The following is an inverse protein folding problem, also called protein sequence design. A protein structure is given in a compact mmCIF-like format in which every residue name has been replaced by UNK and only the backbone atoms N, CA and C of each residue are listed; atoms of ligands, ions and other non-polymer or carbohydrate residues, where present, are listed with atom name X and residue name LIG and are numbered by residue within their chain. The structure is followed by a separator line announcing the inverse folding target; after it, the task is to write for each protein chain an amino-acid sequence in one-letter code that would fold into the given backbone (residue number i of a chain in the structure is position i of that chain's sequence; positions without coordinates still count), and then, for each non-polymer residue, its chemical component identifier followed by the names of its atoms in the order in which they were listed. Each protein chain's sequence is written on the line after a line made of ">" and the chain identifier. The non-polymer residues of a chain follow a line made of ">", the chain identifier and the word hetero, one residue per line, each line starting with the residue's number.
data_IF_350576111765
#
_entry.id   IF_350576111765
#
_cell.length_a   1.000
_cell.length_b   1.000
_cell.length_c   1.000
_cell.angle_alpha   90.00
_cell.angle_beta   90.00
_cell.angle_gamma   90.00
#
_symmetry.space_group_name_H-M   'P 1'
#
loop_
_entity.id
_entity.type
_entity.pdbx_description
1 polymer ?
#
# COMPACT_ATOMS: atom_id res chain seq x y z
N UNK A 1 -21.60 21.66 8.35
CA UNK A 1 -21.25 20.88 8.20
C UNK A 1 -20.45 20.22 9.15
N UNK A 2 -20.70 19.13 10.10
CA UNK A 2 -19.97 18.83 11.08
C UNK A 2 -18.32 17.67 10.36
N UNK A 3 -17.83 18.29 10.60
CA UNK A 3 -16.24 17.72 9.68
C UNK A 3 -15.83 16.34 10.58
N UNK A 4 -16.36 14.93 9.97
CA UNK A 4 -15.98 13.88 10.67
C UNK A 4 -14.72 13.60 10.34
N UNK A 5 -14.44 13.05 11.23
CA UNK A 5 -12.96 12.44 11.02
C UNK A 5 -12.90 11.29 10.02
N UNK A 6 -11.95 11.05 8.74
CA UNK A 6 -11.92 10.38 8.09
C UNK A 6 -11.74 9.12 8.22
N UNK A 7 -12.12 7.81 7.70
CA UNK A 7 -12.19 6.19 8.35
C UNK A 7 -11.47 5.53 7.53
N UNK A 8 -10.65 5.27 7.64
CA UNK A 8 -9.52 4.04 6.55
C UNK A 8 -10.33 3.11 6.52
N UNK A 9 -11.02 2.41 5.84
CA UNK A 9 -11.49 1.12 5.91
C UNK A 9 -11.93 0.99 4.64
N UNK A 10 -11.85 -0.62 4.34
CA UNK A 10 -11.97 -1.08 3.14
C UNK A 10 -13.76 -1.11 2.49
N UNK A 11 -14.62 -1.17 3.74
CA UNK A 11 -15.96 -0.80 3.19
C UNK A 11 -16.34 0.77 3.34
N UNK A 12 -15.25 1.53 3.01
CA UNK A 12 -15.63 2.84 2.81
C UNK A 12 -15.03 3.70 1.11
N UNK A 13 -14.76 2.52 0.79
CA UNK A 13 -13.86 2.65 -0.88
C UNK A 13 -15.39 2.82 -1.63
N UNK A 14 -14.87 4.38 -2.23
CA UNK A 14 -15.96 4.98 -3.19
C UNK A 14 -15.59 4.62 -4.89
N UNK A 15 -14.11 3.95 -5.11
CA UNK A 15 -14.00 3.66 -6.15
C UNK A 15 -12.04 2.82 -6.46
N UNK A 16 -11.76 2.48 -7.28
CA UNK A 16 -10.39 2.18 -7.26
C UNK A 16 -9.43 3.19 -8.04
N UNK A 17 -8.36 3.03 -7.60
CA UNK A 17 -7.67 4.43 -7.87
C UNK A 17 -6.17 3.44 -8.51
N UNK A 18 -5.97 3.31 -10.01
CA UNK A 18 -4.83 2.70 -10.38
C UNK A 18 -4.00 4.11 -10.86
N UNK A 19 -4.52 4.73 -12.41
CA UNK A 19 -3.71 5.50 -12.65
C UNK A 19 -4.11 7.17 -12.19
N UNK A 20 -5.03 7.76 -11.20
CA UNK A 20 -5.22 8.84 -10.80
C UNK A 20 -4.70 8.79 -9.26
N UNK A 21 -3.90 7.80 -9.07
CA UNK A 21 -2.73 8.12 -8.07
C UNK A 21 -1.58 6.96 -8.34
N UNK A 22 -1.03 6.99 -8.81
CA UNK A 22 0.35 6.28 -9.96
C UNK A 22 1.05 6.52 -8.45
N UNK A 23 1.79 6.10 -7.45
CA UNK A 23 2.96 6.60 -6.88
C UNK A 23 3.50 5.82 -6.86
N UNK A 24 5.20 6.81 -6.97
CA UNK A 24 6.81 6.07 -7.31
C UNK A 24 7.48 6.54 -6.42
N UNK A 25 8.06 5.73 -5.59
CA UNK A 25 9.02 6.14 -4.70
C UNK A 25 10.74 5.53 -4.85
N UNK A 26 11.45 6.29 -4.55
CA UNK A 26 13.01 5.52 -4.07
C UNK A 26 13.60 7.17 -3.48
N UNK A 27 13.62 6.74 -2.04
CA UNK A 27 14.38 7.16 -1.28
C UNK A 27 15.59 7.49 -0.82
N UNK A 28 16.29 8.50 -0.81
CA UNK A 28 17.73 8.17 -0.46
C UNK A 28 17.89 8.17 0.69
N UNK A 29 19.04 7.98 1.24
CA UNK A 29 19.77 8.02 2.66
C UNK A 29 19.81 9.47 3.03
N UNK A 30 19.38 9.80 4.26
CA UNK A 30 19.31 11.67 4.23
C UNK A 30 19.62 11.24 6.37
N UNK A 31 20.45 12.85 6.99
CA UNK A 31 20.09 12.42 8.06
C UNK A 31 19.04 13.61 8.26
N UNK A 32 18.75 13.80 9.60
CA UNK A 32 17.14 14.47 9.90
C UNK A 32 17.48 15.30 11.24
N UNK A 33 16.70 16.18 11.47
CA UNK A 33 16.66 16.90 13.24
C UNK A 33 15.09 16.94 12.95
N UNK A 34 15.25 16.51 14.33
CA UNK A 34 14.05 15.68 15.18
C UNK A 34 13.94 16.98 16.53
N UNK A 35 12.16 17.21 16.22
CA UNK A 35 11.98 18.63 17.16
C UNK A 35 11.08 18.18 17.97
N UNK A 36 10.45 18.02 19.01
CA UNK A 36 9.33 17.61 20.17
C UNK A 36 8.60 19.19 19.51
N UNK A 37 7.11 18.85 19.13
CA UNK A 37 6.02 20.38 19.10
C UNK A 37 5.20 20.20 20.07
N UNK A 38 5.40 19.11 20.86
CA UNK A 38 4.92 18.64 22.40
C UNK A 38 3.09 17.77 21.84
N UNK A 39 2.88 18.15 20.86
CA UNK A 39 1.39 17.26 20.15
C UNK A 39 2.44 16.28 19.16
N UNK A 40 3.71 16.38 18.59
CA UNK A 40 4.01 15.64 17.43
C UNK A 40 5.26 15.69 17.38
N UNK A 41 6.15 14.61 17.10
CA UNK A 41 7.70 14.97 16.37
C UNK A 41 7.22 15.22 15.14
N UNK A 42 8.39 16.32 15.00
CA UNK A 42 8.53 16.55 13.51
C UNK A 42 10.08 16.17 12.97
N UNK A 43 10.44 15.63 11.98
CA UNK A 43 11.91 15.33 11.20
C UNK A 43 12.04 16.56 10.60
N UNK A 44 12.67 16.99 10.27
CA UNK A 44 13.42 17.25 9.10
C UNK A 44 14.31 17.28 8.07
N UNK A 45 14.40 16.77 7.59
CA UNK A 45 15.48 15.88 6.63
C UNK A 45 16.38 17.18 6.19
N UNK A 46 17.88 16.85 6.07
CA UNK A 46 18.32 17.14 5.23
C UNK A 46 18.13 17.48 3.70
N UNK A 47 18.24 19.12 3.38
CA UNK A 47 17.76 19.18 1.95
C UNK A 47 18.68 18.15 0.56
N UNK A 48 17.74 17.10 0.03
CA UNK A 48 17.92 16.78 -0.91
C UNK A 48 17.38 17.88 -2.32
N UNK A 49 17.72 17.77 -3.15
CA UNK A 49 17.75 18.70 -4.76
C UNK A 49 16.98 17.43 -5.50
N UNK A 50 17.18 16.66 -5.33
CA UNK A 50 16.58 14.92 -6.04
C UNK A 50 15.59 14.62 -5.64
N UNK A 51 13.87 14.98 -6.14
CA UNK A 51 12.91 14.50 -5.89
C UNK A 51 12.48 13.04 -5.97
N UNK A 52 12.62 12.12 -4.18
CA UNK A 52 12.22 10.92 -4.47
C UNK A 52 11.20 10.22 -4.61
N UNK A 53 10.26 11.00 -5.02
CA UNK A 53 8.50 11.12 -5.35
C UNK A 53 7.99 11.63 -6.51
N UNK A 54 7.69 10.35 -6.93
CA UNK A 54 6.33 10.86 -8.49
C UNK A 54 5.25 10.14 -8.12
N UNK A 55 3.91 11.29 -7.71
CA UNK A 55 2.86 10.80 -7.80
C UNK A 55 2.04 11.92 -9.11
N UNK A 56 1.21 10.78 -9.77
CA UNK A 56 1.36 10.77 -10.87
C UNK A 56 1.81 11.39 -12.25
N UNK A 57 2.03 12.44 -12.47
CA UNK A 57 3.00 13.06 -13.11
C UNK A 57 3.48 14.03 -12.34
N UNK A 58 3.50 14.38 -11.18
CA UNK A 58 4.40 15.28 -10.29
C UNK A 58 5.15 14.75 -9.57
N UNK A 59 6.33 15.79 -9.40
CA UNK A 59 7.69 15.50 -8.30
C UNK A 59 7.83 16.42 -7.20
N UNK A 60 7.96 15.44 -6.35
CA UNK A 60 7.99 15.83 -4.87
C UNK A 60 9.18 15.68 -4.32
N UNK A 61 9.50 16.81 -3.43
CA UNK A 61 10.58 16.84 -2.21
C UNK A 61 10.00 16.37 -0.92
N UNK A 62 10.37 15.91 -0.01
CA UNK A 62 10.20 15.62 1.30
C UNK A 62 10.80 16.69 2.08
N UNK A 63 9.21 17.27 2.57
CA UNK A 63 9.46 18.42 3.51
C UNK A 63 9.73 18.43 4.88
N UNK A 64 8.48 17.61 5.23
CA UNK A 64 8.69 17.27 6.87
C UNK A 64 8.64 15.67 7.25
N UNK A 65 8.80 15.28 8.12
CA UNK A 65 8.54 13.79 8.75
C UNK A 65 7.39 13.89 9.88
N UNK A 66 6.49 13.58 10.42
CA UNK A 66 5.38 13.81 11.67
C UNK A 66 5.32 12.37 12.24
N UNK A 67 4.98 12.05 13.58
CA UNK A 67 5.15 11.06 14.37
C UNK A 67 4.44 11.13 14.94
N UNK A 68 2.87 11.46 15.19
CA UNK A 68 1.70 11.61 16.49
C UNK A 68 1.26 10.17 17.15
N UNK A 69 0.95 10.34 18.28
CA UNK A 69 0.60 9.75 19.14
C UNK A 69 -0.87 10.04 19.95
N UNK A 70 -2.35 9.17 19.82
CA UNK A 70 -2.41 8.42 18.95
C UNK A 70 -2.24 8.99 17.24
N UNK A 71 -2.54 7.91 16.28
CA UNK A 71 -3.15 8.48 14.96
C UNK A 71 -4.21 9.44 14.35
N UNK A 72 -3.91 10.31 13.61
CA UNK A 72 -4.74 10.87 13.10
C UNK A 72 -5.86 10.56 12.62
N UNK A 73 -5.51 9.15 11.69
CA UNK A 73 -6.69 8.76 10.82
C UNK A 73 -7.26 7.75 11.99
N UNK A 74 -8.51 7.53 11.69
CA UNK A 74 -9.47 6.45 12.26
C UNK A 74 -9.56 5.43 11.14
N UNK A 75 -9.07 4.25 11.71
CA UNK A 75 -8.52 3.08 10.91
C UNK A 75 -10.14 2.06 11.68
N UNK A 76 -10.82 1.62 10.64
CA UNK A 76 -11.77 0.24 10.62
C UNK A 76 -12.93 1.02 12.40
N UNK A 77 -13.25 2.60 12.26
CA UNK A 77 -13.86 3.02 13.24
C UNK A 77 -13.28 3.62 14.37
N UNK A 78 -11.83 3.09 14.75
CA UNK A 78 -10.87 3.47 15.95
C UNK A 78 -9.48 3.90 15.77
N UNK A 79 -9.04 4.57 16.55
CA UNK A 79 -7.58 5.46 16.28
C UNK A 79 -6.51 4.08 16.80
N UNK A 80 -5.46 4.24 15.86
CA UNK A 80 -4.51 2.96 16.43
C UNK A 80 -3.19 3.51 17.23
N UNK A 81 -2.16 3.18 17.62
CA UNK A 81 -1.31 3.17 18.49
C UNK A 81 -0.78 4.33 18.54
N UNK A 82 -0.46 4.71 17.38
CA UNK A 82 0.11 6.39 16.71
C UNK A 82 0.39 6.30 15.15
N UNK A 83 0.89 7.25 14.39
CA UNK A 83 0.88 7.47 13.14
C UNK A 83 2.46 7.81 12.31
N UNK A 84 2.48 7.77 11.74
CA UNK A 84 3.60 8.58 10.97
C UNK A 84 3.14 9.17 9.61
N UNK A 85 3.66 10.30 9.33
CA UNK A 85 2.93 10.49 7.89
C UNK A 85 4.52 11.21 7.54
N UNK A 86 4.99 11.50 6.38
CA UNK A 86 5.97 11.91 5.38
C UNK A 86 5.11 13.26 4.71
N UNK A 87 5.42 14.36 4.71
CA UNK A 87 4.70 15.66 3.92
C UNK A 87 5.73 16.03 2.77
N UNK A 88 5.13 15.91 1.56
CA UNK A 88 5.69 16.66 0.50
C UNK A 88 5.42 17.21 -0.50
N UNK A 89 6.56 18.81 -0.49
CA UNK A 89 5.71 19.23 -1.46
C UNK A 89 6.63 19.70 -3.20
N UNK A 90 5.16 19.76 -3.66
CA UNK A 90 5.92 19.60 -5.33
C UNK A 90 6.67 20.39 -5.84
N UNK A 91 7.61 19.97 -6.75
CA UNK A 91 8.90 20.63 -7.33
C UNK A 91 8.67 21.80 -8.18
N UNK A 92 7.22 21.78 -8.70
CA UNK A 92 7.03 22.77 -10.01
C UNK A 92 4.95 23.15 -9.45
N UNK A 93 4.73 23.72 -8.70
CA UNK A 93 3.56 24.08 -8.00
C UNK A 93 2.58 22.94 -8.32
N UNK A 94 1.38 23.12 -7.65
CA UNK A 94 -0.18 22.02 -7.49
C UNK A 94 0.18 21.51 -6.00
N UNK A 95 -0.73 20.42 -5.95
CA UNK A 95 -0.80 19.86 -4.60
C UNK A 95 -0.01 19.35 -3.40
N UNK A 96 -0.04 19.72 -2.40
CA UNK A 96 0.91 18.69 -1.70
C UNK A 96 0.48 17.54 -1.37
N UNK A 97 1.56 16.66 -0.96
CA UNK A 97 1.30 15.00 -0.73
C UNK A 97 1.82 14.65 0.08
N UNK A 98 0.78 13.81 1.53
CA UNK A 98 1.07 13.00 2.55
C UNK A 98 0.82 11.92 2.27
N UNK A 99 1.73 11.22 2.81
CA UNK A 99 1.96 9.65 2.79
C UNK A 99 1.95 8.97 4.49
N UNK A 100 1.04 8.26 5.26
CA UNK A 100 0.45 7.82 6.00
C UNK A 100 0.66 6.33 6.21
N UNK A 101 1.39 6.23 7.64
CA UNK A 101 1.47 4.57 8.12
C UNK A 101 0.96 4.42 9.33
N UNK A 102 0.03 3.83 9.30
CA UNK A 102 -0.27 3.24 10.71
C UNK A 102 0.83 2.79 11.70
N UNK A 103 0.50 3.05 13.16
CA UNK A 103 1.89 2.07 13.55
C UNK A 103 0.85 1.48 15.29
N UNK A 104 1.17 0.03 15.32
CA UNK A 104 0.02 -0.58 16.05
C UNK A 104 1.06 -1.20 17.11
N UNK A 105 0.55 -1.56 18.23
CA UNK A 105 1.09 -1.94 19.52
C UNK A 105 1.45 -3.33 19.28
N UNK A 106 2.49 -4.26 18.74
CA UNK A 106 3.17 -5.62 18.49
C UNK A 106 4.43 -5.96 19.74
N UNK A 107 4.79 -6.89 19.78
CA UNK A 107 5.78 -7.29 19.63
C UNK A 107 6.69 -8.20 18.19
N UNK A 108 6.49 -7.92 17.39
CA UNK A 108 6.72 -7.80 16.31
C UNK A 108 7.89 -6.70 15.69
N UNK A 109 9.09 -6.62 15.28
CA UNK A 109 9.96 -5.94 14.76
C UNK A 109 10.25 -5.47 13.37
N UNK A 110 10.42 -4.86 12.67
CA UNK A 110 10.74 -4.59 11.38
C UNK A 110 11.79 -3.53 11.41
N UNK A 111 12.43 -3.33 9.64
CA UNK A 111 13.57 -2.23 9.67
C UNK A 111 13.12 -1.13 10.16
N UNK A 112 11.16 -1.05 9.93
CA UNK A 112 10.70 0.63 9.71
C UNK A 112 10.59 0.57 11.76
N UNK A 113 10.02 0.03 12.39
CA UNK A 113 10.11 -0.07 13.37
C UNK A 113 11.42 0.19 14.71
N UNK A 114 12.92 -0.60 14.01
CA UNK A 114 13.85 -0.23 14.54
C UNK A 114 14.35 1.11 14.27
N UNK A 115 13.81 1.56 12.99
CA UNK A 115 14.03 3.09 12.72
C UNK A 115 13.20 4.05 13.51
N UNK A 116 11.96 3.59 13.45
CA UNK A 116 11.19 4.77 14.46
C UNK A 116 11.74 4.81 15.97
N UNK A 117 11.58 3.60 16.40
CA UNK A 117 12.08 3.39 18.03
C UNK A 117 13.06 4.10 18.31
N UNK A 118 14.48 3.91 17.41
CA UNK A 118 15.51 5.11 17.71
C UNK A 118 15.28 6.79 17.24
N UNK A 119 14.56 7.12 16.68
CA UNK A 119 13.82 8.25 16.61
C UNK A 119 13.15 8.66 17.69
N UNK A 120 11.95 7.74 18.25
CA UNK A 120 11.56 8.23 19.76
C UNK A 120 12.58 8.23 20.56
N UNK A 121 13.03 7.11 20.79
CA UNK A 121 13.97 6.90 22.35
C UNK A 121 15.67 8.67 21.83
N UNK A 122 15.80 8.59 20.75
CA UNK A 122 16.78 10.03 20.87
C UNK A 122 15.62 11.00 20.87
N UNK A 123 14.60 11.29 20.62
CA UNK A 123 13.57 12.33 21.24
C UNK A 123 13.63 12.44 22.73
N UNK A 124 13.17 11.39 23.36
CA UNK A 124 12.67 11.34 24.78
C UNK A 124 14.20 11.43 25.92
N UNK A 125 15.73 10.90 25.16
CA UNK A 125 16.60 11.33 26.03
C UNK A 125 17.39 12.79 25.47
N UNK A 126 16.98 13.21 24.42
CA UNK A 126 17.75 14.62 24.12
C UNK A 126 17.23 15.46 23.76
N UNK A 127 15.37 15.57 23.67
CA UNK A 127 14.85 16.58 23.26
C UNK A 127 13.27 16.45 23.85
N UNK A 128 12.84 16.22 25.07
CA UNK A 128 11.71 15.45 25.99
C UNK A 128 10.75 16.59 25.47
N UNK A 129 11.50 17.78 25.82
CA UNK A 129 10.26 19.25 26.25
C UNK A 129 9.57 19.43 24.98
N UNK A 130 8.44 20.31 24.89
CA UNK A 130 7.70 20.71 23.37
C UNK A 130 8.98 22.41 23.19
N UNK A 131 9.56 22.61 21.82
CA UNK A 131 10.25 23.26 21.44
C UNK A 131 11.70 22.93 21.71
N UNK A 132 12.28 21.67 22.06
CA UNK A 132 13.61 21.16 22.32
C UNK A 132 13.68 20.54 21.00
N UNK A 133 15.14 20.53 20.22
CA UNK A 133 15.62 19.77 19.48
C UNK A 133 16.75 19.10 19.42
N UNK A 134 17.25 18.09 18.57
CA UNK A 134 18.16 17.35 18.84
C UNK A 134 18.39 16.51 16.95
N UNK A 135 19.52 16.34 16.44
CA UNK A 135 20.07 15.76 15.71
C UNK A 135 20.04 14.09 15.55
N UNK A 136 18.98 13.23 14.97
CA UNK A 136 18.84 11.67 14.76
C UNK A 136 20.54 11.81 13.81
N UNK A 137 21.29 11.01 14.68
CA UNK A 137 22.20 9.89 14.05
C UNK A 137 22.51 8.56 14.05
N UNK A 138 21.09 8.09 13.21
CA UNK A 138 20.74 6.85 13.17
C UNK A 138 21.34 6.65 11.64
N UNK A 139 22.48 5.53 11.99
CA UNK A 139 22.83 4.81 10.75
C UNK A 139 22.35 4.89 9.79
N UNK A 140 21.97 4.70 8.57
CA UNK A 140 21.13 4.00 7.22
C UNK A 140 19.75 4.47 7.67
N UNK A 141 19.75 5.68 8.03
CA UNK A 141 17.93 6.39 7.72
C UNK A 141 17.66 6.60 6.30
N UNK A 142 16.38 6.10 5.92
CA UNK A 142 15.60 6.04 4.59
C UNK A 142 14.38 5.80 5.00
N UNK A 143 13.79 6.61 4.33
CA UNK A 143 12.51 6.91 4.22
C UNK A 143 11.61 5.00 3.62
N UNK A 144 12.83 4.88 2.67
CA UNK A 144 12.94 3.63 1.70
C UNK A 144 12.76 2.66 2.62
N UNK A 145 13.38 2.52 3.85
CA UNK A 145 12.76 1.30 4.67
C UNK A 145 11.38 1.45 6.01
N UNK A 146 10.61 3.00 5.16
CA UNK A 146 9.77 2.90 6.46
C UNK A 146 7.71 2.67 5.56
N UNK A 147 8.17 3.18 4.43
CA UNK A 147 7.51 3.20 3.05
C UNK A 147 7.10 1.99 2.57
N UNK A 148 6.04 1.18 2.74
CA UNK A 148 5.12 -0.30 2.65
C UNK A 148 5.36 -0.08 0.93
N UNK A 149 6.11 -1.23 -0.42
CA UNK A 149 5.46 -0.78 -0.90
C UNK A 149 4.64 -1.70 -1.18
N UNK A 150 3.07 -1.39 -0.95
CA UNK A 150 2.04 -2.44 -0.69
C UNK A 150 0.97 -1.56 -1.14
N UNK A 151 -0.52 -1.82 -1.09
CA UNK A 151 -1.48 -1.90 -1.63
C UNK A 151 -2.08 -0.18 -0.73
N UNK A 152 -2.72 0.90 -1.29
CA UNK A 152 -2.82 1.74 -0.45
C UNK A 152 -4.26 2.61 -0.86
N UNK A 153 -4.44 3.01 0.31
CA UNK A 153 -5.67 4.18 0.27
C UNK A 153 -5.92 5.53 -0.17
N UNK A 154 -5.58 6.32 -1.21
CA UNK A 154 -6.13 7.66 -1.34
C UNK A 154 -7.12 8.53 -1.25
N UNK A 155 -7.20 9.92 -0.74
CA UNK A 155 -8.35 10.61 -0.93
C UNK A 155 -7.69 12.31 -0.89
N UNK A 156 -8.38 12.63 -1.35
CA UNK A 156 -7.50 14.69 -1.30
C UNK A 156 -8.91 15.09 0.10
N UNK A 157 -7.98 15.63 0.95
CA UNK A 157 -8.72 16.17 2.15
C UNK A 157 -9.43 17.56 2.16
N UNK A 158 -10.06 18.49 3.00
CA UNK A 158 -10.55 19.79 2.61
C UNK A 158 -9.23 21.01 2.42
N UNK A 159 -8.65 20.64 2.77
CA UNK A 159 -7.43 21.81 2.38
C UNK A 159 -6.72 21.61 0.87
N UNK A 160 -7.64 20.42 0.42
CA UNK A 160 -7.02 20.28 -1.53
C UNK A 160 -5.43 19.94 -1.17
N UNK A 161 -5.16 18.62 -0.04
CA UNK A 161 -4.08 18.08 -0.09
C UNK A 161 -4.13 16.61 -0.20
N UNK A 162 -3.02 16.13 -1.05
CA UNK A 162 -3.45 14.59 -1.54
C UNK A 162 -2.74 13.67 -0.65
N UNK A 163 -3.69 12.45 0.05
CA UNK A 163 -3.33 11.74 1.10
C UNK A 163 -3.01 10.26 0.08
N UNK A 164 -2.12 9.54 0.64
CA UNK A 164 -1.62 8.43 0.21
C UNK A 164 -1.90 7.82 1.63
N UNK A 165 -3.08 6.46 2.57
CA UNK A 165 -2.94 6.72 3.42
C UNK A 165 -2.44 4.48 3.36
N UNK A 166 -1.79 3.64 4.08
CA UNK A 166 -1.68 2.59 4.36
C UNK A 166 -2.37 2.33 5.26
N UNK A 167 -2.88 0.80 4.94
CA UNK A 167 -4.69 0.10 5.77
C UNK A 167 -3.22 -0.72 7.05
N UNK A 168 -4.67 -1.07 7.80
CA UNK A 168 -3.40 -1.62 9.22
C UNK A 168 -2.75 -2.61 8.63
N UNK A 169 -3.20 -3.32 8.42
CA UNK A 169 -2.21 -4.90 7.86
C UNK A 169 -1.23 -4.53 7.32
N UNK A 170 -0.63 -3.64 6.58
CA UNK A 170 1.03 -3.07 6.46
C UNK A 170 1.04 -1.63 7.43
N UNK A 171 0.83 -1.64 8.76
CA UNK A 171 0.73 -1.05 9.88
C UNK A 171 2.42 -1.45 10.44
N UNK A 172 3.64 -0.60 11.01
CA UNK A 172 4.47 -0.42 11.52
C UNK A 172 3.60 -0.68 12.65
N UNK A 173 4.95 -2.11 12.92
CA UNK A 173 5.04 -2.77 14.45
C UNK A 173 5.86 -1.93 15.71
N UNK A 174 5.76 -1.40 17.00
CA UNK A 174 6.40 -1.02 18.03
C UNK A 174 5.79 -1.47 19.26
N UNK A 175 6.76 -1.81 19.69
CA UNK A 175 6.78 -2.26 21.29
C UNK A 175 6.34 -1.90 21.86
N UNK A 176 5.05 -2.36 23.02
CA UNK A 176 4.30 -1.29 24.15
C UNK A 176 5.15 -0.51 24.58
N UNK A 177 6.43 -0.51 25.12
CA UNK A 177 7.25 0.31 26.32
C UNK A 177 7.86 1.33 24.85
N UNK A 178 8.03 1.26 23.73
CA UNK A 178 8.19 2.32 22.97
C UNK A 178 7.06 3.42 22.64
N UNK A 179 6.18 3.08 22.62
CA UNK A 179 4.66 3.88 22.44
C UNK A 179 4.28 4.51 23.76
N UNK A 180 4.57 4.06 24.80
CA UNK A 180 4.62 4.32 26.01
C UNK A 180 5.87 5.62 26.25
N UNK A 181 7.03 5.41 25.68
CA UNK A 181 7.79 6.34 25.83
C UNK A 181 7.39 7.85 24.81
N UNK A 182 6.77 7.32 23.70
CA UNK A 182 6.51 8.48 23.09
C UNK A 182 5.21 9.43 23.61
N UNK A 183 4.20 8.64 23.81
CA UNK A 183 2.89 9.01 24.63
C UNK A 183 3.56 9.95 25.97
N UNK A 184 4.37 9.17 26.53
CA UNK A 184 4.87 10.76 27.88
C UNK A 184 5.53 11.55 27.02
N UNK A 185 6.14 12.04 25.95
CA UNK A 185 6.72 13.52 25.45
C UNK A 185 5.70 13.69 24.45
N UNK A 186 4.48 13.80 24.03
CA UNK A 186 3.73 14.12 23.06
C UNK A 186 2.58 13.89 23.79
N UNK A 187 1.44 14.88 22.99
CA UNK A 187 0.07 14.83 23.71
C UNK A 187 -0.45 14.53 22.20
N UNK A 188 -1.87 13.96 22.35
CA UNK A 188 -2.71 14.00 21.65
C UNK A 188 -2.83 15.00 20.68
N UNK A 189 -2.93 14.86 19.54
CA UNK A 189 -3.47 16.11 18.02
C UNK A 189 -4.61 16.44 18.66
N UNK A 190 -5.06 17.76 18.62
CA UNK A 190 -5.74 18.45 19.00
C UNK A 190 -7.28 18.10 17.56
N UNK A 191 -7.23 17.85 16.60
CA UNK A 191 -7.92 18.06 15.53
C UNK A 191 -7.91 16.81 14.87
N UNK A 192 -9.32 16.94 14.42
CA UNK A 192 -9.56 15.55 13.63
C UNK A 192 -8.95 15.66 12.15
N UNK A 193 -8.74 14.77 11.33
CA UNK A 193 -8.12 14.55 10.57
C UNK A 193 -9.33 14.25 9.12
N UNK A 194 -10.00 15.18 8.34
CA UNK A 194 -11.00 15.63 7.34
C UNK A 194 -10.95 15.04 5.78
N UNK A 195 -11.43 13.78 5.24
CA UNK A 195 -11.40 13.90 4.22
C UNK A 195 -12.78 13.39 3.18
N UNK A 196 -12.22 13.62 1.86
CA UNK A 196 -13.03 13.12 0.72
C UNK A 196 -13.70 11.70 0.56
N UNK A 197 -13.65 11.96 -0.66
CA UNK A 197 -13.42 9.89 -1.04
C UNK A 197 -12.37 9.63 -1.11
N UNK A 198 -12.49 8.12 -0.39
CA UNK A 198 -11.33 7.02 -0.15
C UNK A 198 -11.61 6.02 -1.33
N UNK A 199 -10.45 6.05 -2.25
CA UNK A 199 -10.12 5.37 -2.91
C UNK A 199 -9.18 4.35 -2.95
N UNK A 200 -9.18 3.43 -3.62
CA UNK A 200 -7.72 2.11 -3.12
C UNK A 200 -7.50 1.46 -4.79
N UNK A 201 -5.83 1.88 -4.18
CA UNK A 201 -5.04 1.46 -5.22
C UNK A 201 -4.12 -0.02 -4.68
N UNK A 202 -4.26 -0.93 -5.83
CA UNK A 202 -4.49 -2.61 -5.09
C UNK A 202 -2.98 -2.77 -6.10
N UNK A 203 -2.42 -2.32 -7.08
CA UNK A 203 -1.21 -2.75 -7.47
C UNK A 203 0.17 -1.80 -6.90
N UNK A 204 -0.56 -1.08 -5.56
CA UNK A 204 0.64 -0.24 -4.51
C UNK A 204 1.70 0.47 -5.68
N UNK A 205 2.42 1.05 -4.90
CA UNK A 205 3.51 1.86 -5.25
C UNK A 205 4.77 1.50 -6.33
N UNK A 206 5.29 2.36 -7.27
CA UNK A 206 6.31 1.52 -8.40
C UNK A 206 5.71 0.33 -8.97
N UNK A 207 4.48 -0.18 -9.25
CA UNK A 207 3.82 -1.22 -10.04
C UNK A 207 3.69 -0.56 -11.22
N UNK A 208 3.85 1.14 -11.37
CA UNK A 208 3.72 1.49 -12.89
C UNK A 208 5.47 1.53 -13.16
N UNK A 209 6.21 0.38 -13.46
CA UNK A 209 7.24 0.09 -14.17
C UNK A 209 7.17 0.15 -15.79
N UNK A 210 6.50 1.46 -16.38
CA UNK A 210 6.07 1.19 -17.69
C UNK A 210 7.06 2.27 -17.92
N UNK A 211 8.35 2.51 -18.67
CA UNK A 211 8.71 3.26 -19.57
C UNK A 211 8.26 3.18 -20.95
N UNK A 212 7.38 4.30 -21.08
CA UNK A 212 6.59 5.07 -22.30
C UNK A 212 6.26 6.17 -21.45
N UNK A 213 6.70 7.50 -22.02
CA UNK A 213 6.38 8.81 -21.77
C UNK A 213 5.54 8.59 -23.12
N UNK A 214 3.94 8.64 -23.34
CA UNK A 214 3.02 9.18 -24.06
C UNK A 214 3.00 10.21 -23.91
N UNK A 215 3.69 10.88 -25.28
CA UNK A 215 3.58 12.55 -25.64
C UNK A 215 2.42 12.98 -26.41
N UNK A 216 1.15 13.43 -25.84
CA UNK A 216 -0.04 13.86 -26.39
C UNK A 216 0.67 14.92 -27.10
N UNK A 217 1.05 15.11 -28.26
CA UNK A 217 1.60 16.45 -28.52
C UNK A 217 0.04 17.37 -28.77
N UNK A 218 -0.66 18.01 -28.22
CA UNK A 218 -1.61 18.82 -28.85
C UNK A 218 -1.24 19.68 -29.70
N UNK A 219 -1.17 19.89 -30.82
CA UNK A 219 -0.59 20.70 -31.87
C UNK A 219 -2.57 21.67 -32.10
N UNK A 220 -2.03 22.34 -32.05
CA UNK A 220 -3.57 23.52 -32.30
C UNK A 220 -4.07 22.94 -33.90
N UNK A 221 -5.40 22.46 -33.71
CA UNK A 221 -6.20 22.27 -34.67
C UNK A 221 -6.70 23.43 -35.43
N UNK A 222 -5.93 23.77 -36.30
CA UNK A 222 -6.55 24.74 -37.51
C UNK A 222 -7.06 23.95 -38.30
N UNK A 223 -8.09 24.23 -38.89
CA UNK A 223 -8.90 23.50 -40.28
C UNK A 223 -9.32 22.59 -40.65
N UNK A 224 -10.95 22.05 -40.62
CA UNK A 224 -11.24 21.35 -41.87
C UNK A 224 -11.22 19.69 -42.24
N UNK A 225 -11.96 19.30 -41.65
CA UNK A 225 -12.58 17.97 -42.16
C UNK A 225 -11.81 17.18 -43.60
N UNK A 226 -11.30 16.40 -43.08
CA UNK A 226 -11.15 14.99 -44.01
C UNK A 226 -11.60 13.75 -43.10
N UNK A 227 -12.48 12.71 -43.27
CA UNK A 227 -12.29 11.46 -42.67
C UNK A 227 -11.44 10.37 -42.89
N UNK A 228 -10.04 10.11 -42.45
CA UNK A 228 -9.35 9.12 -43.03
C UNK A 228 -9.83 8.29 -42.07
N UNK A 229 -9.69 6.72 -42.30
CA UNK A 229 -9.98 5.62 -42.03
C UNK A 229 -8.42 5.26 -40.72
N UNK A 230 -8.35 4.28 -40.10
CA UNK A 230 -7.46 4.12 -39.00
C UNK A 230 -6.68 3.20 -39.71
N UNK A 231 -5.80 3.10 -40.41
CA UNK A 231 -4.74 2.43 -40.67
C UNK A 231 -3.94 1.71 -39.55
N UNK A 232 -4.45 0.35 -39.39
CA UNK A 232 -3.60 -0.06 -38.44
C UNK A 232 -1.95 -0.90 -39.38
N UNK A 233 -0.80 -0.13 -37.85
CA UNK A 233 0.30 -0.26 -38.63
C UNK A 233 0.14 -1.63 -38.39
N UNK A 234 0.03 -2.56 -39.18
CA UNK A 234 0.75 -4.22 -39.31
C UNK A 234 2.01 -4.53 -39.41
N UNK A 235 2.60 -5.04 -38.57
CA UNK A 235 4.10 -5.29 -38.18
C UNK A 235 4.82 -4.22 -37.03
N UNK A 236 5.03 -5.05 -35.97
CA UNK A 236 5.79 -5.81 -35.09
C UNK A 236 5.02 -6.69 -33.98
N UNK A 237 4.17 -7.58 -33.97
CA UNK A 237 4.03 -8.22 -32.34
C UNK A 237 5.37 -9.42 -32.78
N UNK A 238 6.84 -8.88 -31.87
CA UNK A 238 7.12 -9.73 -31.33
C UNK A 238 6.51 -11.13 -30.84
N UNK A 239 6.49 -12.49 -31.70
CA UNK A 239 5.79 -13.39 -30.99
C UNK A 239 6.21 -13.67 -30.02
N UNK A 240 5.16 -13.97 -29.67
CA UNK A 240 5.47 -14.60 -28.02
C UNK A 240 6.24 -16.16 -28.25
N UNK A 241 7.43 -15.67 -27.75
CA UNK A 241 8.01 -16.97 -28.01
C UNK A 241 7.92 -18.38 -26.71
N UNK A 242 6.77 -18.68 -27.30
CA UNK A 242 6.00 -19.94 -25.96
C UNK A 242 7.20 -20.79 -26.41
N UNK A 243 8.23 -21.22 -26.93
CA UNK A 243 9.54 -22.16 -26.43
C UNK A 243 10.89 -21.63 -25.59
N UNK A 244 10.99 -20.31 -25.57
CA UNK A 244 11.03 -19.79 -24.16
C UNK A 244 10.73 -19.65 -22.88
N UNK A 245 9.00 -20.00 -22.96
CA UNK A 245 8.20 -20.24 -21.51
C UNK A 245 8.53 -21.63 -21.62
N UNK A 246 8.53 -22.96 -22.52
CA UNK A 246 8.51 -24.03 -22.45
C UNK A 246 9.18 -24.63 -21.62
N UNK A 247 10.53 -24.00 -22.51
CA UNK A 247 12.07 -24.94 -22.11
C UNK A 247 12.52 -24.52 -20.86
N UNK A 248 11.55 -22.98 -20.37
CA UNK A 248 12.27 -22.69 -18.68
C UNK A 248 11.93 -24.08 -17.63
N UNK A 249 13.43 -24.17 -17.25
CA UNK A 249 13.30 -25.41 -16.09
C UNK A 249 11.87 -25.18 -15.23
N UNK A 250 11.92 -24.38 -14.56
CA UNK A 250 11.27 -23.80 -13.73
C UNK A 250 9.54 -24.11 -13.87
N UNK A 251 9.05 -23.60 -15.16
CA UNK A 251 8.18 -23.81 -15.69
C UNK A 251 7.69 -25.31 -16.15
N UNK A 252 8.47 -25.90 -16.55
CA UNK A 252 8.25 -27.26 -16.47
C UNK A 252 8.14 -28.01 -15.59
N UNK A 253 8.40 -27.49 -14.22
CA UNK A 253 8.28 -28.23 -12.80
C UNK A 253 6.93 -28.27 -12.35
N UNK A 254 6.41 -27.08 -12.78
CA UNK A 254 5.26 -26.32 -11.87
C UNK A 254 3.97 -26.87 -13.03
N UNK A 255 4.37 -27.34 -14.10
CA UNK A 255 3.43 -28.48 -15.54
C UNK A 255 3.29 -29.77 -14.71
N UNK A 256 4.60 -30.17 -14.30
CA UNK A 256 4.91 -31.35 -13.93
C UNK A 256 3.97 -31.63 -12.38
N UNK A 257 4.09 -30.74 -11.56
CA UNK A 257 3.09 -30.57 -10.54
C UNK A 257 1.66 -30.61 -10.97
N UNK A 258 1.14 -29.56 -11.73
CA UNK A 258 -0.27 -29.73 -12.38
C UNK A 258 -0.42 -30.86 -12.36
N UNK A 259 -0.14 -31.90 -13.47
CA UNK A 259 -0.74 -33.17 -13.99
C UNK A 259 -0.39 -33.77 -12.77
N UNK A 260 0.22 -33.98 -11.94
CA UNK A 260 0.25 -35.46 -10.93
C UNK A 260 -1.30 -34.59 -9.96
N UNK A 261 -1.43 -33.38 -9.79
CA UNK A 261 -2.17 -33.38 -9.28
C UNK A 261 -3.73 -33.56 -9.52
N UNK A 262 -3.89 -33.07 -11.11
CA UNK A 262 -4.55 -33.57 -11.65
C UNK A 262 -5.20 -35.12 -11.97
N UNK A 263 -3.84 -35.91 -12.33
CA UNK A 263 -4.22 -37.64 -12.05
C UNK A 263 -4.80 -37.80 -10.54
N UNK A 264 -4.18 -37.15 -9.79
CA UNK A 264 -4.74 -37.74 -8.07
C UNK A 264 -6.24 -37.26 -7.90
N UNK A 265 -6.24 -36.02 -8.43
CA UNK A 265 -7.61 -35.86 -8.46
C UNK A 265 -8.81 -37.14 -8.67
N UNK A 266 -8.65 -37.25 -10.02
CA UNK A 266 -9.21 -38.43 -11.32
C UNK A 266 -8.77 -39.49 -10.46
N UNK A 267 -7.86 -39.90 -9.98
CA UNK A 267 -7.66 -41.17 -9.13
C UNK A 267 -8.90 -41.24 -7.70
N UNK A 268 -8.69 -40.17 -6.58
CA UNK A 268 -9.98 -39.93 -6.34
C UNK A 268 -11.21 -40.28 -6.66
N UNK A 269 -11.39 -39.65 -7.47
CA UNK A 269 -12.94 -39.76 -8.17
C UNK A 269 -13.10 -41.08 -9.03
N UNK A 270 -12.45 -41.41 -9.18
CA UNK A 270 -12.40 -43.39 -9.77
C UNK A 270 -12.56 -44.16 -8.59
N UNK A 271 -11.69 -43.94 -7.41
CA UNK A 271 -12.07 -44.85 -6.60
C UNK A 271 -13.70 -44.43 -5.47
N UNK A 272 -13.92 -42.62 -5.68
CA UNK A 272 -15.26 -43.02 -4.79
C UNK A 272 -16.53 -43.82 -6.25
N UNK A 273 -16.08 -43.84 -7.16
CA UNK A 273 -17.18 -44.37 -8.13
C UNK A 273 -16.65 -45.64 -7.07
N UNK A 274 -15.73 -46.34 -7.46
CA UNK A 274 -15.99 -47.85 -7.18
C UNK A 274 -16.76 -48.53 -5.94
N UNK A 275 -15.93 -47.26 -5.09
CA UNK A 275 -16.82 -47.54 -3.70
C UNK A 275 -18.15 -47.30 -3.79
N UNK A 276 -18.70 -46.17 -4.50
CA UNK A 276 -20.11 -46.45 -4.12
C UNK A 276 -20.98 -47.70 -5.20
N UNK A 277 -20.26 -48.09 -5.92
CA UNK A 277 -20.79 -49.45 -6.54
C UNK A 277 -20.67 -50.32 -5.96
N UNK A 278 -19.85 -50.81 -5.32
CA UNK A 278 -19.36 -51.67 -4.68
C UNK A 278 -20.64 -51.85 -3.37
N UNK A 279 -20.68 -50.47 -2.69
CA UNK A 279 -21.93 -50.92 -1.76
C UNK A 279 -23.27 -50.84 -2.07
N UNK A 280 -23.47 -50.51 -3.72
CA UNK A 280 -24.72 -50.46 -4.22
C UNK A 280 -25.13 -51.60 -4.68
N UNK A 281 -24.39 -52.32 -5.29
CA UNK A 281 -24.44 -54.16 -5.38
C UNK A 281 -24.80 -54.94 -4.37
N UNK A 282 -25.01 -54.24 -3.11
CA UNK A 282 -25.50 -55.09 -2.10
C UNK A 282 -27.00 -55.12 -1.67
N UNK A 283 -27.28 -54.12 -2.42
CA UNK A 283 -29.16 -54.17 -2.12
C UNK A 283 -30.14 -54.46 -2.87
N UNK A 284 -30.42 -55.03 -3.46
CA UNK A 284 -30.74 -55.92 -4.30
C UNK A 284 -31.32 -57.17 -3.90
N UNK A 285 -32.13 -57.76 -2.38
CA UNK A 285 -32.72 -58.84 -2.30
C UNK A 285 -33.95 -58.92 -1.31
N UNK A 286 -35.01 -58.20 -2.37
CA UNK A 286 -36.66 -58.71 -1.86
C UNK A 286 -36.81 -58.37 -0.45
N UNK A 287 -37.92 -57.37 -1.08
CA UNK A 287 -39.47 -57.23 -0.19
C UNK A 287 -40.12 -56.96 -1.47
N UNK A 288 -41.02 -58.39 -1.90
CA UNK A 288 -42.16 -58.34 -2.91
C UNK A 288 -43.39 -58.39 -1.71
N UNK A 289 -44.33 -57.08 -1.61
CA UNK A 289 -45.36 -57.47 -1.08
C UNK A 289 -45.90 -57.87 -2.28
N UNK A 290 -47.39 -58.46 -2.14
CA UNK A 290 -48.32 -58.07 -2.46
C UNK A 290 -49.90 -57.76 -1.42
N UNK A 291 -50.39 -56.88 -1.17
CA UNK A 291 -51.74 -56.53 -1.18
C UNK A 291 -52.79 -57.31 -1.32
N UNK A 292 -54.02 -56.89 -0.57
CA UNK A 292 -55.11 -57.16 -0.45
C UNK A 292 -55.66 -58.91 -0.23
N UNK A 293 -56.85 -58.64 0.59
CA UNK A 293 -58.13 -57.78 1.20
C UNK A 293 -58.29 -57.47 2.45
#
# INVERSE_FOLDING_TARGET
>A
MTSQNINISPKNISGKCDLKCSYNFNYPESNSTAKNNGVMINLTPDNSSIPPVTYNTEKYIVSNIIITCPSLHIFNNSNVAAEIFIQHVPVKGGQNLNVAIPIISSSESSTASNLITQIIQSVSTNAPRNGETTNLNITGFTLQNIVPAKPFFSYTDTNNENWIVFPMKDAIPLNSSTLTTLGQIIKPYPLPMTGGELFFNSNGPNSNKSSSEIYISCNPTGSSVETTEVVYDTNMVTPIDFNSIWNNPTFKLIIQILIACSLFIVMFYVLNMIYSFLINGSVKSQITSPDKS
#
